data_IF_314702298399
#
_entry.id   IF_314702298399
#
_cell.length_a   1.000
_cell.length_b   1.000
_cell.length_c   1.000
_cell.angle_alpha   90.00
_cell.angle_beta   90.00
_cell.angle_gamma   90.00
#
_symmetry.space_group_name_H-M   'P 1'
#
loop_
_entity.id
_entity.type
_entity.pdbx_description
1 polymer ?
#
# COMPACT_ATOMS: atom_id res chain seq x y z
N UNK A 1 4.18 -9.84 -36.47
CA UNK A 1 4.98 -9.21 -36.36
C UNK A 1 4.55 -8.58 -35.01
N UNK A 2 4.82 -9.19 -33.33
CA UNK A 2 4.63 -8.53 -32.38
C UNK A 2 3.93 -9.41 -31.37
N UNK A 3 3.49 -10.80 -32.13
CA UNK A 3 2.92 -11.62 -30.52
C UNK A 3 4.33 -12.46 -29.61
N UNK A 4 5.80 -12.20 -30.03
CA UNK A 4 6.82 -12.86 -29.60
C UNK A 4 7.50 -11.25 -28.85
N UNK A 5 6.45 -10.62 -27.52
CA UNK A 5 7.51 -10.03 -27.28
C UNK A 5 8.13 -10.97 -25.65
N UNK A 6 9.32 -11.55 -25.79
CA UNK A 6 9.77 -12.59 -24.06
C UNK A 6 10.25 -10.86 -23.51
N UNK A 7 9.91 -11.17 -22.73
CA UNK A 7 10.22 -10.30 -21.53
C UNK A 7 10.64 -8.79 -21.46
N UNK A 8 9.56 -8.28 -21.13
CA UNK A 8 9.55 -6.58 -21.02
C UNK A 8 10.62 -5.85 -19.31
N UNK A 9 10.58 -7.43 -18.69
CA UNK A 9 12.41 -7.53 -18.12
C UNK A 9 13.67 -7.55 -18.90
N UNK A 10 14.05 -7.81 -20.04
CA UNK A 10 15.05 -7.92 -20.66
C UNK A 10 15.36 -6.35 -21.38
N UNK A 11 14.17 -5.36 -21.54
CA UNK A 11 14.26 -4.01 -22.09
C UNK A 11 15.55 -3.59 -21.05
N UNK A 12 16.58 -3.54 -21.12
CA UNK A 12 17.66 -3.01 -20.65
C UNK A 12 18.35 -3.09 -21.57
N UNK A 13 18.68 -4.20 -22.66
CA UNK A 13 19.76 -3.83 -23.78
C UNK A 13 19.26 -2.64 -25.13
N UNK A 14 19.47 -1.41 -24.61
CA UNK A 14 20.14 -0.49 -25.22
C UNK A 14 21.80 -0.60 -25.36
N UNK A 15 22.60 -1.04 -25.66
CA UNK A 15 24.04 -0.85 -26.42
C UNK A 15 25.43 -1.48 -25.24
N UNK A 16 25.06 -2.58 -24.61
CA UNK A 16 26.69 -2.63 -23.77
C UNK A 16 26.73 -3.77 -23.58
N UNK A 17 25.92 -5.21 -23.85
CA UNK A 17 26.20 -6.54 -23.84
C UNK A 17 26.68 -7.36 -25.30
N UNK A 18 27.80 -6.89 -25.48
CA UNK A 18 29.02 -8.28 -26.14
C UNK A 18 29.67 -8.68 -25.56
N UNK A 19 29.62 -9.86 -25.29
CA UNK A 19 30.38 -10.86 -24.66
C UNK A 19 30.34 -10.63 -22.57
N UNK A 20 29.66 -11.66 -22.18
CA UNK A 20 30.39 -12.42 -20.82
C UNK A 20 29.47 -13.43 -20.13
N UNK A 21 29.73 -14.31 -19.52
CA UNK A 21 29.38 -15.77 -19.21
C UNK A 21 28.08 -14.94 -17.78
N UNK A 22 27.58 -16.30 -17.52
CA UNK A 22 27.09 -16.91 -16.54
C UNK A 22 26.95 -16.71 -15.05
N UNK A 23 27.94 -15.71 -14.76
CA UNK A 23 28.19 -14.78 -13.25
C UNK A 23 26.77 -13.95 -13.51
N UNK A 24 26.29 -13.61 -14.49
CA UNK A 24 25.25 -12.35 -14.80
C UNK A 24 24.13 -12.42 -14.45
N UNK A 25 23.75 -13.52 -14.23
CA UNK A 25 22.35 -14.23 -13.87
C UNK A 25 22.07 -13.47 -12.23
N UNK A 26 22.87 -13.62 -11.57
CA UNK A 26 23.01 -12.69 -9.88
C UNK A 26 22.46 -11.73 -9.91
N UNK A 27 22.83 -10.97 -10.90
CA UNK A 27 22.71 -9.10 -11.23
C UNK A 27 21.36 -8.64 -11.65
N UNK A 28 20.57 -10.01 -12.37
CA UNK A 28 18.70 -9.21 -12.24
C UNK A 28 18.41 -9.28 -11.22
N UNK A 29 18.65 -9.70 -9.93
CA UNK A 29 17.49 -9.97 -8.88
C UNK A 29 17.60 -8.77 -8.39
N UNK A 30 18.34 -8.40 -8.42
CA UNK A 30 19.14 -6.89 -7.63
C UNK A 30 17.98 -6.03 -7.17
N UNK A 31 17.77 -5.45 -6.17
CA UNK A 31 16.69 -4.43 -6.21
C UNK A 31 17.06 -3.21 -6.37
N UNK A 32 18.08 -2.88 -6.79
CA UNK A 32 18.62 -1.82 -7.88
C UNK A 32 17.64 -1.65 -9.08
N UNK A 33 18.35 -2.58 -9.87
CA UNK A 33 17.54 -3.29 -11.27
C UNK A 33 15.98 -3.40 -11.10
N UNK A 34 15.66 -3.65 -10.16
CA UNK A 34 13.86 -3.38 -10.10
C UNK A 34 14.12 -1.88 -10.08
N UNK A 35 14.47 -1.08 -9.14
CA UNK A 35 13.73 0.67 -8.97
C UNK A 35 14.00 1.31 -10.44
N UNK A 36 15.20 0.57 -11.08
CA UNK A 36 15.62 1.52 -12.47
C UNK A 36 14.55 1.11 -13.16
N UNK A 37 14.14 -0.14 -13.51
CA UNK A 37 13.27 -0.72 -14.30
C UNK A 37 11.59 -0.30 -13.94
N UNK A 38 10.97 -0.32 -12.64
CA UNK A 38 10.16 0.70 -12.59
C UNK A 38 10.20 2.48 -12.70
N UNK A 39 10.99 2.72 -12.07
CA UNK A 39 11.35 4.33 -12.42
C UNK A 39 11.30 4.80 -14.15
N UNK A 40 12.05 3.79 -15.15
CA UNK A 40 11.95 4.22 -16.60
C UNK A 40 10.21 3.67 -17.02
N UNK A 41 9.60 2.93 -16.47
CA UNK A 41 8.13 2.36 -16.45
C UNK A 41 7.17 3.50 -16.31
N UNK A 42 7.23 4.15 -15.03
CA UNK A 42 6.96 5.08 -14.47
C UNK A 42 7.03 6.62 -15.47
N UNK A 43 8.10 6.50 -16.20
CA UNK A 43 8.23 7.44 -17.01
C UNK A 43 7.49 7.19 -18.37
N UNK A 44 7.57 6.31 -18.63
CA UNK A 44 7.15 5.83 -19.67
C UNK A 44 5.84 5.99 -19.64
N UNK A 45 4.55 5.95 -18.39
CA UNK A 45 3.49 6.01 -18.30
C UNK A 45 3.32 7.57 -18.41
N UNK A 46 3.70 8.51 -17.84
CA UNK A 46 4.19 10.00 -18.06
C UNK A 46 3.70 10.00 -19.34
N UNK A 47 5.08 9.58 -20.01
CA UNK A 47 6.06 10.50 -21.02
C UNK A 47 5.65 10.04 -22.21
N UNK A 48 5.31 8.85 -22.40
CA UNK A 48 5.15 8.44 -23.94
C UNK A 48 4.32 8.39 -24.68
N UNK A 49 4.63 8.09 -26.02
CA UNK A 49 3.62 8.38 -27.44
C UNK A 49 2.34 7.30 -26.85
N UNK A 50 1.15 7.85 -27.42
CA UNK A 50 0.00 6.86 -26.92
C UNK A 50 0.38 5.84 -27.38
N UNK A 51 0.78 5.05 -28.30
CA UNK A 51 0.97 3.99 -28.92
C UNK A 51 1.51 2.77 -28.15
N UNK A 52 2.73 3.32 -27.37
CA UNK A 52 3.59 2.43 -26.34
C UNK A 52 3.16 3.21 -24.95
N UNK A 53 2.02 4.22 -24.56
CA UNK A 53 1.37 4.30 -23.16
C UNK A 53 0.22 2.85 -23.61
N UNK A 54 -0.36 2.41 -24.09
CA UNK A 54 -1.45 2.02 -24.43
C UNK A 54 -0.88 0.48 -24.57
N UNK A 55 0.20 0.05 -24.31
CA UNK A 55 0.87 -1.26 -24.58
C UNK A 55 0.77 -1.59 -22.76
N UNK A 56 1.49 -0.66 -22.05
CA UNK A 56 1.47 -1.01 -20.86
C UNK A 56 0.48 -0.58 -19.70
N UNK A 57 -0.66 0.20 -20.09
CA UNK A 57 -1.94 0.13 -19.65
C UNK A 57 -2.79 -0.94 -20.17
N UNK A 58 -2.31 -2.15 -21.12
CA UNK A 58 -2.84 -2.96 -21.28
C UNK A 58 -3.16 -4.24 -19.91
N UNK A 59 -4.25 -4.39 -19.88
CA UNK A 59 -4.36 -5.65 -18.97
C UNK A 59 -3.48 -6.44 -18.97
N UNK A 60 -3.37 -7.14 -19.93
CA UNK A 60 -2.03 -8.04 -20.27
C UNK A 60 -1.09 -7.88 -19.59
N UNK A 61 -0.57 -6.44 -19.34
CA UNK A 61 0.66 -5.87 -19.11
C UNK A 61 0.72 -6.26 -17.32
N UNK A 62 -0.31 -5.71 -16.83
CA UNK A 62 -0.59 -5.27 -15.27
C UNK A 62 -0.76 -6.68 -14.83
N UNK A 63 -1.30 -7.80 -15.72
CA UNK A 63 -1.69 -8.97 -14.85
C UNK A 63 -0.81 -10.23 -15.37
N UNK A 64 0.12 -10.04 -15.89
CA UNK A 64 1.83 -10.40 -16.32
C UNK A 64 2.81 -9.85 -15.06
N UNK A 65 2.67 -8.77 -14.84
CA UNK A 65 3.49 -8.09 -13.89
C UNK A 65 3.29 -8.37 -12.38
N UNK A 66 2.11 -8.41 -12.17
CA UNK A 66 1.45 -9.09 -11.07
C UNK A 66 1.43 -10.79 -11.07
N UNK A 67 1.45 -11.39 -11.71
CA UNK A 67 2.26 -12.50 -12.05
C UNK A 67 3.26 -12.94 -11.78
N UNK A 68 3.81 -12.17 -12.14
CA UNK A 68 5.69 -12.43 -11.96
C UNK A 68 5.84 -11.75 -10.74
N UNK A 69 5.08 -10.57 -9.80
CA UNK A 69 5.51 -9.79 -8.59
C UNK A 69 5.09 -11.04 -7.51
N UNK A 70 3.92 -11.31 -8.21
CA UNK A 70 3.83 -12.50 -7.12
C UNK A 70 4.31 -14.02 -6.45
N UNK A 71 5.34 -14.26 -7.43
CA UNK A 71 5.85 -15.61 -7.19
C UNK A 71 6.63 -15.61 -6.16
N UNK A 72 6.38 -16.95 -5.66
CA UNK A 72 7.42 -17.13 -4.73
C UNK A 72 8.76 -16.98 -4.26
N UNK A 73 9.41 -17.36 -5.35
CA UNK A 73 10.83 -17.84 -5.38
C UNK A 73 11.20 -15.87 -5.85
N UNK A 74 10.75 -14.85 -5.91
CA UNK A 74 11.29 -13.46 -6.62
C UNK A 74 11.22 -12.94 -4.72
N UNK A 75 11.98 -11.90 -4.73
CA UNK A 75 13.20 -10.91 -4.17
C UNK A 75 11.73 -9.91 -3.92
N UNK A 76 11.37 -9.75 -2.58
CA UNK A 76 9.67 -8.49 -2.33
C UNK A 76 10.17 -7.52 -3.11
N UNK A 77 11.69 -7.04 -3.15
CA UNK A 77 11.24 -5.55 -4.10
C UNK A 77 10.76 -5.59 -5.49
N UNK A 78 10.91 -6.87 -5.86
CA UNK A 78 9.91 -6.97 -7.52
C UNK A 78 8.33 -6.70 -7.39
N UNK A 79 8.06 -7.20 -6.10
CA UNK A 79 6.76 -6.62 -5.44
C UNK A 79 6.45 -5.59 -5.71
N UNK A 80 7.47 -4.79 -4.74
CA UNK A 80 6.92 -3.29 -4.30
C UNK A 80 7.10 -2.05 -5.70
N UNK A 81 8.35 -2.96 -7.00
CA UNK A 81 8.66 -1.66 -7.66
C UNK A 81 7.06 -2.29 -8.72
N UNK A 82 7.17 -3.09 -9.19
CA UNK A 82 5.60 -3.57 -9.42
C UNK A 82 4.75 -2.69 -9.04
N UNK A 83 4.26 -2.84 -7.78
CA UNK A 83 3.29 -1.94 -7.59
C UNK A 83 3.47 -0.39 -7.41
N UNK A 84 4.37 -0.24 -7.58
CA UNK A 84 5.12 1.15 -7.95
C UNK A 84 4.62 1.80 -9.29
N UNK A 85 4.74 0.77 -10.21
CA UNK A 85 4.28 0.78 -11.39
C UNK A 85 2.51 1.26 -12.01
N UNK A 86 2.11 0.13 -11.16
CA UNK A 86 0.28 0.06 -10.93
C UNK A 86 -0.24 1.37 -10.40
N UNK A 87 0.74 1.85 -9.43
CA UNK A 87 0.13 3.47 -8.48
C UNK A 87 0.53 4.34 -9.86
N UNK A 88 1.55 4.58 -10.58
CA UNK A 88 1.41 5.34 -11.97
C UNK A 88 0.54 5.21 -12.80
N UNK A 89 0.36 3.61 -13.22
CA UNK A 89 -0.64 3.65 -14.37
C UNK A 89 -2.17 3.87 -13.85
N UNK A 90 -2.27 3.68 -12.38
CA UNK A 90 -3.69 4.68 -11.96
C UNK A 90 -3.77 6.12 -11.80
N UNK A 91 -2.47 6.87 -11.57
CA UNK A 91 -2.25 8.39 -11.16
C UNK A 91 -1.20 8.66 -11.85
N UNK A 92 -1.10 8.76 -13.30
CA UNK A 92 0.28 9.58 -14.14
C UNK A 92 0.38 10.50 -13.23
N UNK A 93 -0.39 11.37 -13.07
CA UNK A 93 0.25 12.73 -12.11
C UNK A 93 1.03 12.75 -11.15
N UNK A 94 0.44 11.58 -10.55
CA UNK A 94 1.45 10.98 -9.13
C UNK A 94 2.62 11.36 -9.62
N UNK A 95 3.44 12.50 -9.25
CA UNK A 95 5.03 11.91 -9.45
C UNK A 95 5.48 10.83 -7.89
N UNK A 96 5.22 10.10 -8.88
CA UNK A 96 6.56 9.00 -7.56
C UNK A 96 7.76 9.39 -7.66
N UNK A 97 8.30 10.57 -7.01
CA UNK A 97 9.45 10.58 -6.59
C UNK A 97 10.01 9.58 -5.56
N UNK A 98 10.80 9.09 -5.24
CA UNK A 98 11.34 7.92 -4.70
C UNK A 98 10.90 7.88 -3.20
N UNK A 99 11.47 7.30 -2.52
CA UNK A 99 11.73 6.92 -0.88
C UNK A 99 11.13 8.47 -0.01
N UNK A 100 11.80 9.61 -0.48
CA UNK A 100 11.94 10.64 0.39
C UNK A 100 11.42 11.89 -0.30
N UNK A 101 10.19 12.08 0.00
CA UNK A 101 9.66 13.80 -0.21
C UNK A 101 7.94 13.83 0.29
N UNK A 102 7.90 14.35 1.31
CA UNK A 102 6.85 15.11 2.10
C UNK A 102 6.61 16.14 1.57
N UNK A 103 4.65 15.81 1.11
CA UNK A 103 4.23 17.15 0.33
C UNK A 103 4.58 17.82 -0.52
N UNK A 104 3.83 17.37 -1.77
CA UNK A 104 3.58 18.91 -3.04
C UNK A 104 2.50 18.13 -3.94
N UNK A 105 1.06 18.25 -3.16
CA UNK A 105 0.17 18.38 -3.68
C UNK A 105 0.31 19.87 -5.02
N UNK A 106 0.33 19.44 -6.08
CA UNK A 106 0.59 20.26 -7.26
C UNK A 106 -0.42 20.14 -8.10
N UNK A 107 -1.69 21.13 -8.32
CA UNK A 107 -3.10 21.75 -8.83
C UNK A 107 -3.18 20.42 -9.50
N UNK A 108 -4.23 20.21 -9.81
CA UNK A 108 -5.39 19.46 -10.40
C UNK A 108 -5.47 19.92 -11.33
N UNK A 109 -5.00 19.39 -12.67
CA UNK A 109 -5.19 19.34 -13.82
C UNK A 109 -6.34 17.95 -14.26
N UNK A 110 -7.07 18.13 -15.34
CA UNK A 110 -8.03 17.59 -15.42
C UNK A 110 -7.91 15.50 -15.69
N UNK A 111 -8.70 14.89 -14.87
CA UNK A 111 -8.46 13.53 -14.68
C UNK A 111 -7.99 12.82 -15.59
N UNK A 112 -6.59 12.35 -16.09
CA UNK A 112 -6.82 11.15 -17.43
C UNK A 112 -7.25 9.91 -16.75
N UNK A 113 -8.61 9.74 -16.77
CA UNK A 113 -9.28 8.61 -16.16
C UNK A 113 -8.35 7.64 -16.53
N UNK A 114 -7.92 6.49 -15.51
CA UNK A 114 -7.68 5.26 -15.66
C UNK A 114 -8.26 4.18 -16.45
N UNK A 115 -7.65 3.27 -17.92
CA UNK A 115 -8.59 2.91 -17.95
C UNK A 115 -9.37 1.53 -17.69
N UNK A 116 -10.21 1.36 -17.56
CA UNK A 116 -11.36 0.74 -16.76
C UNK A 116 -10.78 -0.98 -16.87
N UNK A 117 -10.22 -1.87 -18.20
CA UNK A 117 -9.63 -2.76 -18.47
C UNK A 117 -8.47 -2.79 -17.68
N UNK A 118 -7.61 -1.74 -17.44
CA UNK A 118 -6.52 -2.15 -16.97
C UNK A 118 -6.62 -2.34 -15.17
N UNK A 119 -8.25 -1.51 -15.01
CA UNK A 119 -8.11 -2.05 -13.28
C UNK A 119 -8.68 -2.98 -13.22
N UNK A 120 -9.01 -3.89 -14.11
CA UNK A 120 -10.02 -5.04 -13.75
C UNK A 120 -8.89 -6.37 -13.94
N UNK A 121 -8.16 -5.54 -15.09
CA UNK A 121 -6.41 -6.89 -15.05
C UNK A 121 -5.75 -6.56 -13.27
N UNK A 122 -5.97 -5.74 -12.72
CA UNK A 122 -5.41 -5.72 -11.62
C UNK A 122 -6.26 -6.06 -10.21
N UNK A 123 -7.67 -6.21 -10.32
CA UNK A 123 -8.42 -6.71 -9.90
C UNK A 123 -8.25 -8.49 -9.52
N UNK A 124 -7.76 -8.93 -10.45
CA UNK A 124 -8.15 -10.59 -10.69
C UNK A 124 -6.53 -10.75 -9.71
N UNK A 125 -5.51 -10.06 -9.37
CA UNK A 125 -4.39 -9.70 -8.49
C UNK A 125 -4.58 -9.55 -7.19
N UNK A 126 -6.13 -8.88 -6.86
CA UNK A 126 -5.91 -8.13 -5.63
C UNK A 126 -5.99 -9.29 -4.11
N UNK A 127 -6.95 -10.48 -4.80
CA UNK A 127 -7.05 -11.53 -3.64
C UNK A 127 -5.61 -11.97 -3.16
N UNK A 128 -4.77 -12.12 -3.80
CA UNK A 128 -3.06 -12.64 -3.47
C UNK A 128 -2.22 -11.56 -3.04
N UNK A 129 -2.33 -9.97 -2.97
CA UNK A 129 -1.70 -9.39 -2.56
C UNK A 129 -2.22 -8.80 -1.06
N UNK A 130 -4.00 -9.31 -1.17
CA UNK A 130 -4.39 -9.36 0.45
C UNK A 130 -3.65 -10.15 1.26
N UNK A 131 -3.61 -11.51 0.76
CA UNK A 131 -2.82 -12.83 1.70
C UNK A 131 -1.31 -11.96 2.22
N UNK A 132 -1.13 -11.34 1.53
CA UNK A 132 0.48 -10.75 1.76
C UNK A 132 0.09 -9.74 3.33
N UNK A 133 -0.66 -9.42 3.49
CA UNK A 133 -0.87 -8.31 4.72
C UNK A 133 -1.30 -9.14 5.76
N UNK A 134 -1.70 -10.38 5.62
CA UNK A 134 -1.57 -11.21 6.91
C UNK A 134 -0.33 -11.59 7.13
N UNK A 135 0.63 -10.79 7.77
CA UNK A 135 2.18 -11.04 8.38
C UNK A 135 2.10 -11.58 9.80
N UNK A 136 1.89 -12.71 9.96
CA UNK A 136 2.60 -12.98 11.33
C UNK A 136 4.11 -12.26 11.88
N UNK A 137 3.92 -11.73 13.34
CA UNK A 137 4.72 -10.65 13.98
C UNK A 137 6.16 -10.87 13.61
N UNK A 138 6.62 -9.88 13.05
CA UNK A 138 8.33 -9.95 12.84
C UNK A 138 9.32 -10.25 14.14
N UNK A 139 9.88 -11.61 14.11
CA UNK A 139 10.62 -11.78 15.24
C UNK A 139 11.61 -10.49 15.72
N UNK A 140 12.22 -9.51 14.98
CA UNK A 140 12.73 -7.90 15.61
C UNK A 140 11.74 -7.33 16.21
N UNK A 141 12.36 -6.75 17.08
CA UNK A 141 11.55 -6.43 18.16
C UNK A 141 12.52 -5.27 18.76
N UNK A 142 12.04 -3.89 18.22
CA UNK A 142 12.98 -2.74 18.95
C UNK A 142 12.89 -2.45 20.82
N UNK A 143 13.30 -2.43 21.46
CA UNK A 143 12.96 -2.33 23.03
C UNK A 143 13.63 -0.94 22.70
N UNK A 144 12.21 0.08 23.28
CA UNK A 144 12.05 1.72 23.68
C UNK A 144 12.10 1.94 25.50
N UNK A 145 12.11 2.66 25.57
CA UNK A 145 12.11 4.07 26.96
C UNK A 145 10.57 3.35 27.48
N UNK A 146 9.42 3.37 26.37
CA UNK A 146 8.30 3.52 26.93
C UNK A 146 7.49 1.82 26.74
N UNK A 147 8.54 0.77 25.87
CA UNK A 147 7.81 -0.36 25.93
C UNK A 147 8.39 -1.15 24.60
N UNK A 148 7.89 -2.64 24.19
CA UNK A 148 8.36 -2.81 22.90
C UNK A 148 7.64 -2.12 21.51
N UNK A 149 8.48 -2.22 20.64
CA UNK A 149 7.97 -2.04 19.16
C UNK A 149 7.88 -3.10 18.14
N UNK A 150 7.03 -3.49 17.46
CA UNK A 150 6.95 -4.56 16.07
C UNK A 150 6.20 -4.39 15.27
N UNK A 151 6.79 -3.98 14.05
CA UNK A 151 8.23 -3.71 13.80
C UNK A 151 8.56 -2.84 13.84
N UNK A 152 10.34 -2.41 14.34
CA UNK A 152 10.53 -1.09 14.70
C UNK A 152 10.57 -0.11 13.55
N UNK A 153 10.27 1.09 13.70
CA UNK A 153 9.82 2.34 13.18
C UNK A 153 11.08 2.69 12.33
N UNK A 154 11.63 3.13 11.67
CA UNK A 154 12.45 3.64 10.82
C UNK A 154 13.72 3.22 10.34
N UNK A 155 14.01 3.24 9.11
CA UNK A 155 15.70 2.77 8.41
C UNK A 155 16.33 2.56 9.47
N UNK A 156 16.90 3.69 10.02
CA UNK A 156 18.13 4.54 10.90
C UNK A 156 18.18 3.34 12.04
N UNK A 157 16.80 3.13 12.66
CA UNK A 157 16.58 2.27 13.71
C UNK A 157 16.64 1.19 13.31
N UNK A 158 16.32 0.37 12.32
CA UNK A 158 16.35 -0.89 12.27
C UNK A 158 17.89 -1.42 12.10
N UNK A 159 18.60 -0.60 11.17
CA UNK A 159 20.08 -0.86 10.95
C UNK A 159 20.71 -1.20 11.92
N UNK A 160 20.52 -0.42 12.92
CA UNK A 160 21.21 0.09 14.99
C UNK A 160 20.98 -1.84 15.70
N UNK A 161 19.82 -2.21 15.16
CA UNK A 161 19.42 -3.72 16.10
C UNK A 161 18.92 -4.76 15.14
N UNK A 162 19.46 -4.85 14.46
CA UNK A 162 19.72 -6.34 13.44
C UNK A 162 20.64 -6.21 12.30
N UNK A 163 21.15 -7.50 12.78
CA UNK A 163 21.85 -7.49 11.61
C UNK A 163 21.90 -6.98 9.87
N UNK A 164 22.42 -6.56 8.97
CA UNK A 164 22.31 -5.77 7.89
C UNK A 164 21.06 -6.05 7.13
N UNK A 165 21.62 -7.85 7.21
CA UNK A 165 20.63 -8.66 6.32
C UNK A 165 18.97 -8.80 7.01
N UNK A 166 18.82 -8.73 8.30
CA UNK A 166 17.48 -9.21 8.47
C UNK A 166 16.87 -8.00 8.82
N UNK A 167 17.56 -6.47 9.05
CA UNK A 167 17.27 -5.24 8.93
C UNK A 167 16.56 -4.97 7.48
N UNK A 168 17.06 -5.03 6.40
CA UNK A 168 16.76 -5.30 5.03
C UNK A 168 15.49 -6.21 4.62
N UNK A 169 15.76 -7.33 4.92
CA UNK A 169 14.73 -8.00 4.73
C UNK A 169 12.97 -7.66 5.61
N UNK A 170 13.05 -7.39 6.77
CA UNK A 170 12.22 -6.61 7.67
C UNK A 170 11.53 -5.43 6.69
N UNK A 171 12.52 -4.82 6.62
CA UNK A 171 12.70 -3.24 6.17
C UNK A 171 11.57 -3.32 4.48
N UNK A 172 11.82 -4.42 3.73
CA UNK A 172 11.67 -4.96 2.45
C UNK A 172 9.90 -5.40 2.74
N UNK A 173 10.16 -6.27 3.58
CA UNK A 173 8.69 -6.91 3.61
C UNK A 173 7.75 -5.93 4.11
N UNK A 174 7.85 -5.20 5.38
CA UNK A 174 7.10 -3.83 5.68
C UNK A 174 6.55 -2.97 4.39
N UNK A 175 7.72 -3.10 3.81
CA UNK A 175 7.53 -1.90 2.54
C UNK A 175 6.68 -2.28 1.84
N UNK A 176 6.39 -3.41 1.50
CA UNK A 176 5.87 -4.70 0.49
C UNK A 176 4.23 -4.32 1.40
N UNK A 177 3.79 -4.53 2.55
CA UNK A 177 2.61 -4.08 3.10
C UNK A 177 2.50 -2.67 2.81
N UNK A 178 3.05 -1.38 3.23
CA UNK A 178 2.91 -0.04 2.81
C UNK A 178 2.37 0.03 1.58
N UNK A 179 3.22 -0.76 0.71
CA UNK A 179 3.00 -0.37 -0.82
C UNK A 179 1.74 -1.37 -1.25
N UNK A 180 1.36 -2.30 -0.88
CA UNK A 180 0.16 -2.98 -1.32
C UNK A 180 -1.07 -1.80 -0.40
N UNK A 181 -1.06 -1.17 0.80
CA UNK A 181 -1.97 -0.28 1.58
C UNK A 181 -2.15 1.11 0.56
N UNK A 182 -1.25 1.31 -0.05
CA UNK A 182 -1.05 2.82 -0.58
C UNK A 182 -1.58 2.58 -2.29
N UNK A 183 -1.19 0.97 -2.84
CA UNK A 183 -1.55 0.69 -3.44
C UNK A 183 -3.43 0.82 -3.89
N UNK A 184 -3.78 0.46 -3.07
CA UNK A 184 -6.04 0.16 -2.70
C UNK A 184 -5.42 1.55 -2.15
N UNK A 185 -5.14 2.54 -1.77
CA UNK A 185 -5.56 3.98 -1.56
C UNK A 185 -5.92 4.72 -2.84
N UNK A 186 -4.95 4.28 -3.61
CA UNK A 186 -4.43 4.79 -5.64
C UNK A 186 -5.80 4.51 -6.07
N UNK A 187 -5.84 2.62 -5.93
CA UNK A 187 -7.34 2.12 -6.89
C UNK A 187 -8.52 2.71 -6.13
N UNK A 188 -8.65 3.16 -5.38
CA UNK A 188 -9.98 3.61 -4.64
C UNK A 188 -10.45 5.59 -5.37
N UNK A 189 -8.68 5.86 -5.77
CA UNK A 189 -9.20 7.48 -6.07
C UNK A 189 -9.96 7.20 -7.14
N UNK A 190 -9.55 5.81 -7.79
CA UNK A 190 -10.15 6.40 -9.38
C UNK A 190 -11.45 5.81 -9.29
N UNK A 191 -12.49 5.66 -8.35
CA UNK A 191 -14.00 5.47 -8.32
C UNK A 191 -14.34 4.33 -9.37
N UNK A 192 -13.69 3.18 -9.62
CA UNK A 192 -14.09 2.40 -9.73
C UNK A 192 -14.94 1.85 -9.23
N UNK A 193 -16.36 1.63 -9.93
CA UNK A 193 -17.39 0.48 -9.22
C UNK A 193 -17.06 -1.05 -9.23
N UNK A 194 -16.36 -1.53 -9.94
CA UNK A 194 -15.70 -2.63 -9.83
C UNK A 194 -14.68 -2.79 -8.67
N UNK A 195 -13.87 -1.90 -8.46
CA UNK A 195 -12.75 -2.31 -8.19
C UNK A 195 -13.39 -2.16 -6.31
N UNK A 196 -14.39 -1.20 -6.01
CA UNK A 196 -15.17 -1.16 -4.70
C UNK A 196 -16.11 -2.61 -4.26
N UNK A 197 -16.66 -3.02 -5.61
CA UNK A 197 -17.08 -4.27 -5.19
C UNK A 197 -16.36 -5.23 -4.76
N UNK A 198 -14.96 -5.63 -5.55
CA UNK A 198 -14.13 -6.57 -5.45
C UNK A 198 -13.58 -6.56 -3.55
N UNK A 199 -13.18 -4.79 -3.34
CA UNK A 199 -12.63 -4.49 -2.04
C UNK A 199 -13.53 -5.39 -1.12
N UNK A 200 -14.92 -5.15 -1.27
CA UNK A 200 -16.15 -5.51 -0.57
C UNK A 200 -15.90 -7.02 -0.30
N UNK A 201 -15.95 -7.48 -1.39
CA UNK A 201 -15.87 -9.02 -1.61
C UNK A 201 -14.64 -10.04 -0.69
N UNK A 202 -13.69 -9.06 -0.97
CA UNK A 202 -12.49 -9.52 -0.27
C UNK A 202 -12.75 -9.03 1.04
N UNK A 203 -13.03 -8.21 1.81
CA UNK A 203 -12.87 -7.76 2.94
C UNK A 203 -11.50 -7.13 3.36
N UNK A 204 -11.06 -6.31 2.48
CA UNK A 204 -10.47 -5.49 2.04
C UNK A 204 -9.65 -4.69 3.30
N UNK A 205 -11.53 -3.43 3.08
CA UNK A 205 -11.21 -2.65 4.20
C UNK A 205 -10.84 -2.99 5.79
N UNK A 206 -11.87 -4.00 5.46
CA UNK A 206 -11.74 -4.74 7.12
C UNK A 206 -10.04 -5.38 7.89
N UNK A 207 -9.63 -5.69 6.76
CA UNK A 207 -8.00 -6.05 7.09
C UNK A 207 -7.45 -4.90 7.05
N UNK A 208 -7.27 -4.20 6.30
CA UNK A 208 -6.62 -2.41 6.69
C UNK A 208 -6.82 -1.96 7.64
N UNK A 209 -8.05 -2.19 8.20
CA UNK A 209 -8.25 -1.80 9.31
C UNK A 209 -7.71 -2.71 10.67
N UNK A 210 -8.03 -3.51 10.53
CA UNK A 210 -7.11 -4.29 12.26
C UNK A 210 -5.48 -3.88 11.81
N UNK A 211 -4.57 -3.64 10.52
CA UNK A 211 -3.63 -3.33 10.55
C UNK A 211 -3.62 -1.64 11.17
N UNK A 212 -4.83 -1.00 11.42
CA UNK A 212 -4.43 0.13 11.33
C UNK A 212 -4.39 0.29 13.14
N UNK A 213 -5.48 -0.18 13.63
CA UNK A 213 -5.67 -0.58 15.15
C UNK A 213 -3.82 -1.80 15.96
N UNK A 214 -3.63 -2.86 15.33
CA UNK A 214 -2.46 -3.79 15.48
C UNK A 214 -1.30 -2.70 15.64
N UNK A 215 -1.02 -2.08 14.62
CA UNK A 215 0.36 -1.18 15.12
C UNK A 215 0.43 -0.04 14.95
N UNK A 216 -0.31 0.78 16.11
CA UNK A 216 -0.70 2.20 16.59
C UNK A 216 0.08 3.44 16.62
N UNK A 217 1.54 3.09 16.39
CA UNK A 217 2.49 4.19 16.64
C UNK A 217 2.81 4.01 14.57
N UNK A 218 2.41 3.34 13.55
CA UNK A 218 2.76 3.61 12.10
C UNK A 218 2.17 4.44 11.60
N UNK A 219 2.82 5.79 11.20
CA UNK A 219 2.32 6.62 10.86
C UNK A 219 1.93 6.68 9.47
N UNK A 220 2.99 6.16 8.62
CA UNK A 220 2.87 5.77 7.40
C UNK A 220 1.81 5.10 6.86
N UNK A 221 1.61 3.94 7.29
CA UNK A 221 0.24 2.90 7.08
C UNK A 221 -1.25 4.02 7.75
N UNK A 222 -0.98 4.66 9.18
CA UNK A 222 -2.18 5.05 9.24
C UNK A 222 -2.45 6.52 8.27
N UNK A 223 -1.53 7.23 7.36
CA UNK A 223 -1.82 8.22 6.70
C UNK A 223 -2.72 7.48 5.38
N UNK A 224 -2.05 6.17 5.16
CA UNK A 224 -2.87 5.78 3.98
C UNK A 224 -4.43 4.83 3.93
N UNK A 225 -4.34 4.54 5.21
CA UNK A 225 -5.39 3.76 5.89
C UNK A 225 -6.78 4.89 5.93
N UNK A 226 -6.15 6.07 6.43
CA UNK A 226 -7.03 7.42 6.48
C UNK A 226 -7.47 7.88 5.37
N UNK A 227 -6.95 7.88 4.29
CA UNK A 227 -6.86 8.25 2.67
C UNK A 227 -7.83 7.35 1.97
N UNK A 228 -8.05 5.89 2.46
CA UNK A 228 -8.83 4.66 2.29
C UNK A 228 -10.30 4.93 2.82
N UNK A 229 -10.36 5.47 4.07
CA UNK A 229 -11.84 5.36 5.12
C UNK A 229 -12.46 6.40 4.64
N UNK A 230 -11.48 8.11 4.01
CA UNK A 230 -12.01 9.26 3.25
C UNK A 230 -12.66 8.75 2.04
N UNK A 231 -11.94 8.00 0.96
CA UNK A 231 -12.57 8.02 -0.03
C UNK A 231 -13.48 6.76 -0.36
N UNK A 232 -13.58 6.03 0.63
CA UNK A 232 -14.83 4.88 1.02
C UNK A 232 -15.67 6.18 1.69
N UNK A 233 -15.69 6.60 2.53
CA UNK A 233 -17.20 7.90 3.38
C UNK A 233 -17.34 8.70 1.83
N UNK A 234 -16.46 9.15 0.85
CA UNK A 234 -16.92 9.69 -0.54
C UNK A 234 -17.60 9.35 -1.50
N UNK A 235 -17.28 7.71 -1.40
CA UNK A 235 -17.80 6.85 -2.46
C UNK A 235 -19.27 7.25 -2.89
N UNK A 236 -20.19 7.26 -4.27
CA UNK A 236 -20.87 6.97 -4.71
C UNK A 236 -21.68 5.60 -4.36
N UNK A 237 -20.99 4.77 -4.27
CA UNK A 237 -21.37 2.81 -3.91
C UNK A 237 -21.97 3.01 -2.58
N UNK A 238 -23.35 3.33 -2.47
CA UNK A 238 -23.78 3.18 -0.82
C UNK A 238 -23.66 1.31 -0.05
N UNK A 239 -23.37 0.30 -1.07
CA UNK A 239 -23.27 -1.00 -0.36
C UNK A 239 -21.61 -0.50 -0.04
N UNK A 240 -21.01 0.23 -0.37
CA UNK A 240 -19.50 0.44 0.34
C UNK A 240 -19.79 1.15 1.00
N UNK A 241 -20.17 2.11 1.17
CA UNK A 241 -19.74 3.10 2.26
C UNK A 241 -20.70 2.56 3.79
N UNK A 242 -22.24 1.48 3.40
CA UNK A 242 -22.69 0.80 4.42
C UNK A 242 -21.64 -0.57 4.83
N UNK A 243 -20.63 -0.95 3.94
CA UNK A 243 -20.02 -2.21 4.22
C UNK A 243 -18.88 -1.80 5.58
N UNK A 244 -18.16 -0.39 5.28
CA UNK A 244 -17.44 0.48 5.94
C UNK A 244 -18.07 1.17 7.80
N UNK A 245 -19.18 1.23 7.59
CA UNK A 245 -19.59 1.67 8.61
C UNK A 245 -20.38 0.42 9.05
N UNK A 246 -20.90 -0.78 8.88
CA UNK A 246 -21.53 -1.93 9.39
C UNK A 246 -20.62 -2.91 9.89
N UNK A 247 -20.52 -3.60 8.28
CA UNK A 247 -19.79 -4.70 8.54
C UNK A 247 -18.20 -4.22 9.23
N UNK A 248 -17.64 -3.32 9.17
CA UNK A 248 -16.08 -3.15 9.56
C UNK A 248 -16.17 -2.27 11.05
N UNK A 249 -17.76 -2.06 11.31
CA UNK A 249 -17.77 -1.48 12.99
C UNK A 249 -16.68 -0.14 12.77
N UNK A 250 -16.67 0.80 11.97
CA UNK A 250 -15.81 1.80 12.49
C UNK A 250 -16.10 2.54 13.22
N UNK A 251 -17.49 2.54 13.43
CA UNK A 251 -17.56 3.83 14.53
C UNK A 251 -17.60 3.16 15.89
N UNK A 252 -17.92 1.78 15.65
CA UNK A 252 -17.69 0.69 17.45
C UNK A 252 -16.15 0.95 17.30
N UNK A 253 -14.78 0.83 16.64
CA UNK A 253 -13.85 0.64 16.59
C UNK A 253 -12.98 2.67 17.06
N UNK A 254 -14.07 2.89 16.52
CA UNK A 254 -13.49 4.85 16.63
C UNK A 254 -13.72 5.46 18.60
N UNK A 255 -14.99 4.68 19.05
CA UNK A 255 -15.48 4.66 20.45
C UNK A 255 -14.50 3.98 21.05
N UNK A 256 -14.10 2.76 21.14
CA UNK A 256 -13.94 1.77 21.71
C UNK A 256 -12.46 2.59 21.82
N UNK A 257 -11.60 3.15 20.72
CA UNK A 257 -9.95 3.66 20.62
C UNK A 257 -9.99 5.00 21.88
N UNK A 258 -11.19 5.88 21.45
CA UNK A 258 -11.61 6.85 22.55
C UNK A 258 -11.54 6.67 23.83
N UNK A 259 -12.54 5.59 24.26
CA UNK A 259 -12.55 4.73 25.72
C UNK A 259 -10.90 4.80 26.08
N UNK A 260 -10.46 3.85 25.48
CA UNK A 260 -8.95 2.71 25.65
C UNK A 260 -7.86 3.62 24.86
N UNK A 261 -7.74 5.04 25.35
CA UNK A 261 -6.50 6.13 24.50
C UNK A 261 -5.33 5.33 25.13
N UNK A 262 -5.10 4.44 25.43
CA UNK A 262 -3.62 4.10 26.49
C UNK A 262 -3.33 2.71 25.83
N UNK A 263 -1.87 2.43 25.26
CA UNK A 263 -1.80 1.11 24.69
C UNK A 263 -1.71 -0.04 25.98
N UNK A 264 -2.61 -1.16 25.31
CA UNK A 264 -2.82 -2.36 26.19
C UNK A 264 -1.98 -3.01 26.38
N UNK A 265 -1.86 -3.79 27.75
CA UNK A 265 -0.54 -4.54 27.80
C UNK A 265 -0.96 -5.93 27.24
N UNK A 266 -1.33 -6.30 26.42
CA UNK A 266 -1.58 -7.10 25.65
C UNK A 266 -0.18 -8.44 25.36
N UNK A 267 0.10 -9.16 26.00
CA UNK A 267 1.66 -9.65 25.26
C UNK A 267 1.33 -10.48 23.55
N UNK A 268 0.45 -10.47 23.57
CA UNK A 268 0.19 -10.69 21.56
C UNK A 268 0.19 -9.88 21.07
N UNK A 269 -0.16 -8.65 21.51
CA UNK A 269 0.03 -7.22 20.53
C UNK A 269 1.49 -7.21 20.06
N UNK A 270 1.20 -6.60 18.63
CA UNK A 270 3.32 -6.40 17.98
C UNK A 270 4.33 -5.17 19.12
N UNK A 271 2.94 -3.99 19.72
CA UNK A 271 3.65 -2.89 20.47
C UNK A 271 3.13 -3.61 22.11
N UNK A 272 3.72 -3.44 22.71
CA UNK A 272 3.56 -3.34 24.73
C UNK A 272 4.22 -2.22 25.35
N UNK A 273 3.35 -1.92 26.23
CA UNK A 273 3.94 -1.55 27.22
C UNK A 273 5.01 -1.73 28.15
N UNK A 274 6.52 -0.82 28.72
CA UNK A 274 7.24 -1.13 29.49
C UNK A 274 6.37 -1.27 31.27
N UNK A 275 6.92 -2.41 31.64
CA UNK A 275 6.21 -2.49 33.21
C UNK A 275 6.77 -1.62 33.92
N UNK A 276 6.02 -1.04 34.80
CA UNK A 276 5.88 -0.02 36.25
C UNK A 276 6.03 0.99 35.67
N UNK A 277 5.51 1.73 34.36
CA UNK A 277 5.24 3.04 33.90
C UNK A 277 4.14 2.76 33.18
N UNK A 278 3.31 4.43 33.42
CA UNK A 278 1.89 4.81 32.78
C UNK A 278 2.23 4.19 31.19
N UNK A 279 1.01 3.21 30.53
CA UNK A 279 1.15 2.93 29.22
C UNK A 279 0.86 4.41 28.74
N UNK A 280 1.79 4.44 27.53
CA UNK A 280 1.77 5.73 26.34
C UNK A 280 0.45 5.86 25.81
N UNK A 281 -0.16 6.49 25.41
CA UNK A 281 -1.69 7.27 24.28
C UNK A 281 -0.90 6.26 23.11
N UNK A 282 -2.08 5.92 22.67
CA UNK A 282 -2.28 5.12 21.23
C UNK A 282 -1.69 6.21 20.21
N UNK A 283 -0.52 6.18 18.98
CA UNK A 283 -0.17 7.17 18.32
C UNK A 283 -1.60 7.36 17.11
N UNK A 284 -2.34 6.90 16.48
CA UNK A 284 -3.60 6.26 15.95
C UNK A 284 -4.15 7.53 16.08
N UNK A 285 -4.45 7.84 17.59
CA UNK A 285 -5.54 8.89 18.21
C UNK A 285 -5.81 10.33 17.22
N UNK A 286 -4.60 10.73 16.47
CA UNK A 286 -4.87 11.77 15.74
C UNK A 286 -5.85 12.00 14.14
N UNK A 287 -5.29 10.53 13.63
CA UNK A 287 -5.95 10.05 12.33
C UNK A 287 -7.46 9.87 12.86
N UNK A 288 -7.55 9.07 13.63
CA UNK A 288 -8.72 9.44 14.12
C UNK A 288 -10.02 10.35 14.55
N UNK A 289 -9.03 11.04 15.24
CA UNK A 289 -10.19 12.50 15.43
C UNK A 289 -10.20 12.90 13.56
N UNK A 290 -9.17 12.75 12.73
CA UNK A 290 -9.81 13.59 11.57
C UNK A 290 -10.74 13.22 10.75
N UNK A 291 -10.68 11.52 10.78
CA UNK A 291 -11.80 10.42 10.16
C UNK A 291 -13.08 10.89 11.20
N UNK A 292 -13.23 11.17 12.41
CA UNK A 292 -14.39 11.21 13.16
C UNK A 292 -14.82 12.36 12.46
N UNK A 293 -13.95 13.57 12.51
CA UNK A 293 -14.54 14.96 12.03
C UNK A 293 -15.01 14.95 10.34
N UNK A 294 -14.44 14.04 9.74
CA UNK A 294 -14.87 14.22 8.46
C UNK A 294 -16.50 13.19 8.42
N UNK A 295 -16.57 12.12 8.92
CA UNK A 295 -17.82 11.33 9.43
C UNK A 295 -19.11 12.37 9.83
N UNK A 296 -18.50 13.42 11.02
CA UNK A 296 -20.10 14.25 11.30
C UNK A 296 -20.01 15.43 9.98
N UNK A 297 -19.16 15.99 9.44
CA UNK A 297 -18.76 16.65 7.86
C UNK A 297 -19.86 16.01 6.56
N UNK A 298 -19.67 14.74 6.79
CA UNK A 298 -20.32 13.90 5.57
C UNK A 298 -22.15 13.55 6.16
N UNK A 299 -22.13 13.38 7.56
CA UNK A 299 -23.20 13.28 8.16
C UNK A 299 -24.38 14.25 7.74
N UNK A 300 -23.78 15.16 8.16
CA UNK A 300 -24.82 16.69 7.56
C UNK A 300 -25.19 16.72 6.20
N UNK A 301 -24.52 15.84 5.47
CA UNK A 301 -25.21 16.51 4.00
C UNK A 301 -25.64 14.70 3.36
N UNK A 302 -25.51 13.78 3.99
CA UNK A 302 -25.37 12.21 3.71
C UNK A 302 -26.00 11.43 4.74
N UNK A 303 -27.93 11.50 3.95
CA UNK A 303 -29.06 11.19 5.03
C UNK A 303 -28.29 9.30 5.59
N UNK A 304 -27.93 8.84 4.79
CA UNK A 304 -27.23 7.24 4.98
C UNK A 304 -26.32 7.04 6.40
N UNK A 305 -25.23 7.80 5.71
CA UNK A 305 -24.33 8.00 6.90
C UNK A 305 -24.81 8.51 8.23
N UNK A 306 -25.69 9.55 8.25
CA UNK A 306 -26.47 10.28 9.53
C UNK A 306 -27.54 9.03 10.36
N UNK A 307 -27.67 8.02 9.93
CA UNK A 307 -28.36 7.28 10.57
C UNK A 307 -27.65 6.18 11.04
N UNK A 308 -26.25 6.27 10.87
CA UNK A 308 -24.69 5.64 11.76
C UNK A 308 -24.53 6.08 12.67
N UNK A 309 -24.76 7.77 12.91
CA UNK A 309 -23.86 8.32 14.03
C UNK A 309 -25.06 8.47 15.12
#
# INVERSE_FOLDING_TARGET
ILEDIPDLWNITDLRSLRSCDEGVISFLDSAEVHANAAETLCAITRFAPPGLAAKITSPNFTGRLFRHALEDSRPKSVLVNSLTVCISLLDPKRLTFGIYQTYRQVSQGPMIAANPETVEGMLESLGDLLKLLDVSSSELTLLTTYGKLQPPLGKHRLKKFAQPEKADWLFINWHGILQIVEFISVLLTVGSEAAEKELIRLGAVQRILNLFFEYPYNNFLHHHVENIILSCLESKNVPFVEHLLRECNLLGKILEAEKNCTLTSDPNMPTISAEGRPPPKIGNLGHLTRISNKLVHLGNSNAEIQAHL
#
